data_IF_076797087755
#
_entry.id   IF_076797087755
#
_cell.length_a   1.000
_cell.length_b   1.000
_cell.length_c   1.000
_cell.angle_alpha   90.00
_cell.angle_beta   90.00
_cell.angle_gamma   90.00
#
_symmetry.space_group_name_H-M   'P 1'
#
loop_
_entity.id
_entity.type
_entity.pdbx_description
1 polymer ?
#
# COMPACT_ATOMS: atom_id res chain seq x y z
N UNK A 1 6.04 7.68 13.38
CA UNK A 1 6.35 5.76 12.88
C UNK A 1 4.74 5.09 13.00
N UNK A 2 3.80 4.97 13.06
CA UNK A 2 2.80 4.16 12.46
C UNK A 2 3.06 2.73 11.96
N UNK A 3 2.78 1.78 12.87
CA UNK A 3 2.25 0.11 12.01
C UNK A 3 1.19 0.09 11.31
N UNK A 4 1.64 -0.29 10.29
CA UNK A 4 0.66 -0.67 9.12
C UNK A 4 0.75 -2.44 8.44
N UNK A 5 -0.27 -3.02 9.27
CA UNK A 5 -0.21 -4.28 8.68
C UNK A 5 -1.00 -4.55 7.14
N UNK A 6 -0.42 -5.56 6.09
CA UNK A 6 -0.82 -5.49 5.05
C UNK A 6 -1.06 -7.04 5.07
N UNK A 7 -2.35 -7.65 4.92
CA UNK A 7 -2.58 -8.89 5.03
C UNK A 7 -2.56 -10.05 3.62
N UNK A 8 -1.75 -11.32 3.94
CA UNK A 8 -1.74 -11.52 2.47
C UNK A 8 -2.69 -11.86 1.69
N UNK A 9 -2.26 -11.73 0.55
CA UNK A 9 -3.00 -11.21 -1.14
C UNK A 9 -2.27 -12.10 -2.12
N UNK A 10 -2.60 -12.90 -2.55
CA UNK A 10 -2.28 -14.50 -3.67
C UNK A 10 -1.76 -13.72 -4.79
N UNK A 11 -2.02 -12.20 -5.17
CA UNK A 11 -1.38 -11.62 -6.09
C UNK A 11 0.17 -10.63 -6.01
N UNK A 12 -1.27 -9.97 -5.12
CA UNK A 12 0.57 -8.44 -4.92
C UNK A 12 0.94 -9.18 -3.79
N UNK A 13 0.72 -9.61 -2.57
CA UNK A 13 1.49 -9.81 -1.13
C UNK A 13 1.23 -10.85 -0.49
N UNK A 14 1.46 -11.96 -1.02
CA UNK A 14 1.24 -13.46 -1.07
C UNK A 14 1.81 -14.23 0.88
N UNK A 15 2.59 -13.19 1.31
CA UNK A 15 2.73 -13.77 2.88
C UNK A 15 2.40 -12.24 3.53
N UNK A 16 1.85 -11.17 3.00
CA UNK A 16 1.76 -10.29 3.84
C UNK A 16 2.66 -9.69 4.37
N UNK A 17 2.70 -8.30 4.67
CA UNK A 17 3.79 -7.74 5.59
C UNK A 17 3.48 -6.98 6.72
N UNK A 18 4.50 -6.20 7.55
CA UNK A 18 4.38 -5.14 8.26
C UNK A 18 5.11 -4.18 7.74
N UNK A 19 4.74 -2.67 7.91
CA UNK A 19 5.13 -1.52 7.21
C UNK A 19 5.46 -0.61 8.21
N UNK A 20 6.67 0.07 8.17
CA UNK A 20 6.36 1.39 8.81
C UNK A 20 5.91 2.99 8.47
N UNK A 21 5.36 3.54 8.50
CA UNK A 21 4.65 4.41 7.78
C UNK A 21 4.26 5.83 8.70
N UNK A 22 4.53 6.79 8.01
CA UNK A 22 4.79 8.13 8.57
C UNK A 22 3.64 8.82 8.75
N UNK A 23 2.75 9.23 9.41
CA UNK A 23 1.45 9.75 9.71
C UNK A 23 1.08 10.73 8.42
N UNK A 24 0.04 10.79 7.89
CA UNK A 24 -0.22 11.92 6.76
C UNK A 24 0.00 11.09 5.21
N UNK A 25 1.05 10.27 5.36
CA UNK A 25 0.89 9.25 3.99
C UNK A 25 -0.20 8.51 3.62
N UNK A 26 -0.66 8.49 2.60
CA UNK A 26 -1.61 7.95 1.69
C UNK A 26 -1.65 6.25 1.67
N UNK A 27 -2.07 5.53 1.99
CA UNK A 27 -2.13 3.79 1.96
C UNK A 27 -1.49 3.64 0.82
N UNK A 28 -2.25 4.26 -0.37
CA UNK A 28 -1.85 3.86 -1.45
C UNK A 28 -0.14 3.86 -2.29
N UNK A 29 0.38 5.50 -1.58
CA UNK A 29 1.86 5.66 -1.73
C UNK A 29 2.76 4.47 -0.83
N UNK A 30 2.00 4.10 0.31
CA UNK A 30 3.09 3.31 1.39
C UNK A 30 3.00 2.16 1.14
N UNK A 31 2.03 1.47 0.28
CA UNK A 31 1.78 -0.04 -0.54
C UNK A 31 2.90 0.17 -1.69
N UNK A 32 3.03 1.45 -2.63
CA UNK A 32 3.44 1.12 -4.00
C UNK A 32 5.18 1.32 -3.51
N UNK A 33 5.43 2.34 -2.92
CA UNK A 33 6.81 2.59 -2.01
C UNK A 33 7.40 1.38 -1.90
N UNK A 34 6.32 0.21 -1.27
CA UNK A 34 7.06 -0.61 -0.27
C UNK A 34 7.00 -1.65 -1.54
N UNK A 35 6.81 -1.87 -3.11
CA UNK A 35 6.89 -2.34 -4.19
C UNK A 35 5.39 -3.94 -3.97
N UNK A 36 4.24 -2.84 -3.55
CA UNK A 36 2.91 -3.64 -3.56
C UNK A 36 2.23 -2.66 -4.52
N UNK A 37 2.12 -3.40 -5.92
CA UNK A 37 1.80 -3.08 -6.86
C UNK A 37 0.38 -2.75 -6.99
N UNK A 38 -0.64 -1.75 -6.10
CA UNK A 38 -1.68 -1.71 -6.39
C UNK A 38 -1.84 -0.97 -7.61
N UNK A 39 -3.86 -1.56 -8.82
CA UNK A 39 -3.97 -1.01 -9.43
C UNK A 39 -4.15 0.83 -8.22
N UNK A 40 -3.98 1.45 -10.03
CA UNK A 40 -3.99 3.02 -9.36
C UNK A 40 -4.69 3.81 -10.96
N UNK A 41 -5.40 3.26 -11.50
CA UNK A 41 -5.63 3.78 -13.14
C UNK A 41 -5.94 5.34 -13.67
N UNK A 42 -6.32 6.17 -11.90
CA UNK A 42 -6.73 7.50 -12.00
C UNK A 42 -5.27 8.12 -11.47
N UNK A 43 -4.06 7.60 -10.95
CA UNK A 43 -2.90 8.25 -10.45
C UNK A 43 -3.28 8.85 -9.29
N UNK A 44 -3.80 8.32 -8.72
CA UNK A 44 -4.14 8.57 -7.18
C UNK A 44 -4.98 9.76 -7.03
N UNK A 45 -6.02 10.81 -8.09
CA UNK A 45 -6.71 11.41 -8.54
C UNK A 45 -8.22 11.41 -8.07
N UNK A 46 -8.46 10.18 -7.29
CA UNK A 46 -10.02 10.32 -6.59
C UNK A 46 -10.74 10.06 -7.66
N UNK A 47 -10.02 9.41 -8.86
CA UNK A 47 -11.51 9.03 -10.29
C UNK A 47 -11.38 7.75 -10.51
N UNK A 48 -11.35 6.54 -9.58
CA UNK A 48 -11.16 5.10 -9.92
C UNK A 48 -11.43 5.49 -8.43
#
# INVERSE_FOLDING_TARGET
MTQMIVLPHVELCPEGTVLEVEPGKTICQALLENGIAIEHACEMSCAC
#
